data_IF_845835613187
#
_entry.id   IF_845835613187
#
_cell.length_a   1.000
_cell.length_b   1.000
_cell.length_c   1.000
_cell.angle_alpha   90.00
_cell.angle_beta   90.00
_cell.angle_gamma   90.00
#
_symmetry.space_group_name_H-M   'P 1'
#
loop_
_entity.id
_entity.type
_entity.pdbx_description
1 polymer ?
#
# COMPACT_ATOMS: atom_id res chain seq x y z
N UNK A 1 -13.75 15.10 -3.55
CA UNK A 1 -15.11 14.39 -3.10
C UNK A 1 -14.55 12.97 -2.41
N UNK A 2 -14.00 12.30 -3.40
CA UNK A 2 -13.38 10.91 -3.09
C UNK A 2 -12.58 10.05 -1.78
N UNK A 3 -12.00 11.18 -1.04
CA UNK A 3 -11.47 11.11 0.33
C UNK A 3 -12.41 10.74 0.98
N UNK A 4 -13.82 10.75 1.06
CA UNK A 4 -14.66 11.03 2.19
C UNK A 4 -15.18 9.61 2.31
N UNK A 5 -15.25 8.54 1.46
CA UNK A 5 -16.03 7.20 1.82
C UNK A 5 -15.10 6.18 1.75
N UNK A 6 -13.89 6.69 1.68
CA UNK A 6 -13.02 5.08 1.76
C UNK A 6 -13.06 4.60 0.37
N UNK A 7 -11.61 3.76 0.18
CA UNK A 7 -11.39 3.18 -1.24
C UNK A 7 -10.70 1.68 -1.01
N UNK A 8 -11.35 0.69 -1.52
CA UNK A 8 -10.31 -0.65 -1.75
C UNK A 8 -9.86 0.13 -3.27
N UNK A 9 -8.25 0.22 -3.34
CA UNK A 9 -7.55 0.37 -4.54
C UNK A 9 -6.88 -1.47 -4.81
N UNK A 10 -7.15 -1.72 -5.81
CA UNK A 10 -6.06 -2.90 -6.47
C UNK A 10 -4.55 -1.99 -7.05
N UNK A 11 -3.59 -2.42 -6.32
CA UNK A 11 -2.11 -1.78 -6.68
C UNK A 11 -1.29 -3.27 -7.46
N UNK A 12 -0.39 -3.37 -8.36
CA UNK A 12 0.47 -3.97 -8.50
C UNK A 12 1.67 -3.64 -8.52
N UNK A 13 2.51 -3.93 -7.75
CA UNK A 13 4.07 -3.41 -7.29
C UNK A 13 5.20 -4.34 -7.94
N UNK A 14 6.56 -4.16 -8.01
CA UNK A 14 7.78 -5.12 -7.70
C UNK A 14 8.06 -5.29 -6.90
N UNK A 15 8.40 -6.46 -6.54
CA UNK A 15 9.16 -6.95 -5.06
C UNK A 15 10.03 -8.11 -5.62
N UNK A 16 11.77 -7.25 -5.76
CA UNK A 16 12.77 -8.07 -5.83
C UNK A 16 12.78 -7.96 -7.48
N UNK A 17 12.29 -9.80 -8.21
CA UNK A 17 11.92 -9.93 -9.50
C UNK A 17 10.94 -10.34 -9.85
N UNK A 18 9.93 -10.36 -8.93
CA UNK A 18 8.76 -10.75 -8.42
C UNK A 18 7.59 -9.52 -8.74
N UNK A 19 6.46 -9.72 -9.45
CA UNK A 19 5.28 -9.10 -9.83
C UNK A 19 4.06 -9.22 -8.74
N UNK A 20 3.41 -8.73 -7.66
CA UNK A 20 2.93 -8.48 -6.63
C UNK A 20 1.50 -7.50 -6.81
N UNK A 21 0.49 -8.54 -6.75
CA UNK A 21 -0.66 -7.24 -6.84
C UNK A 21 -1.60 -7.79 -5.83
N UNK A 22 -2.22 -6.52 -4.59
CA UNK A 22 -2.85 -6.80 -3.77
C UNK A 22 -3.97 -5.58 -3.85
N UNK A 23 -5.12 -5.47 -2.98
CA UNK A 23 -5.98 -4.87 -2.45
C UNK A 23 -5.58 -4.30 -1.38
N UNK A 24 -5.25 -2.83 -1.52
CA UNK A 24 -5.56 -2.21 -0.53
C UNK A 24 -6.50 -1.04 0.33
N UNK A 25 -7.03 -1.38 1.45
CA UNK A 25 -8.28 -0.64 1.69
C UNK A 25 -7.17 1.01 2.21
N UNK A 26 -7.68 1.95 1.52
CA UNK A 26 -8.05 3.62 2.27
C UNK A 26 -9.21 3.52 2.77
N UNK A 27 -8.74 3.77 4.60
CA UNK A 27 -9.68 4.55 5.55
C UNK A 27 -10.27 5.44 5.12
N UNK A 28 -11.65 6.04 5.37
CA UNK A 28 -12.40 7.03 4.95
C UNK A 28 -11.55 8.34 5.77
N UNK A 29 -11.47 9.92 5.26
CA UNK A 29 -10.76 10.83 5.96
C UNK A 29 -9.52 10.92 6.16
N UNK A 30 -8.74 9.77 5.58
CA UNK A 30 -7.18 9.80 4.98
C UNK A 30 -6.71 11.32 4.24
N UNK A 31 -5.65 11.81 4.90
CA UNK A 31 -5.11 13.12 4.07
C UNK A 31 -3.97 13.00 3.37
N UNK A 32 -3.86 13.69 2.34
CA UNK A 32 -2.49 13.53 1.38
C UNK A 32 -1.32 13.27 2.37
N UNK A 33 -0.21 13.02 2.03
CA UNK A 33 0.89 12.70 2.61
C UNK A 33 1.01 11.37 3.74
N UNK A 34 -0.24 10.80 4.03
CA UNK A 34 -0.45 9.97 4.96
C UNK A 34 0.65 8.48 4.34
N UNK A 35 0.99 8.11 5.49
CA UNK A 35 1.54 6.74 4.98
C UNK A 35 0.64 5.30 5.29
N UNK A 36 0.55 4.50 4.73
CA UNK A 36 -0.35 3.20 5.22
C UNK A 36 0.88 1.85 5.00
N UNK A 37 0.69 1.14 6.14
CA UNK A 37 1.80 -0.12 6.04
C UNK A 37 0.87 -1.13 5.87
N UNK A 38 1.84 -1.82 5.27
CA UNK A 38 1.19 -3.34 4.55
C UNK A 38 1.99 -4.25 5.32
N UNK A 39 1.78 -4.55 6.21
CA UNK A 39 2.86 -6.12 6.84
C UNK A 39 2.87 -7.15 6.00
N UNK A 40 4.25 -7.60 5.83
CA UNK A 40 4.73 -8.66 5.45
C UNK A 40 4.61 -8.59 3.32
N UNK A 41 4.26 -7.12 3.34
CA UNK A 41 4.03 -7.37 1.61
C UNK A 41 5.26 -6.52 0.75
N UNK A 42 6.53 -6.53 1.58
CA UNK A 42 7.63 -5.94 1.29
C UNK A 42 8.64 -6.81 0.65
N UNK A 43 9.99 -6.75 0.87
CA UNK A 43 11.12 -7.86 0.16
C UNK A 43 11.09 -8.92 1.05
N UNK A 44 11.38 -9.94 0.90
CA UNK A 44 11.51 -11.01 1.40
C UNK A 44 13.38 -11.52 1.73
N UNK A 45 13.61 -11.30 3.08
CA UNK A 45 14.57 -10.70 3.47
C UNK A 45 15.54 -12.92 3.48
N UNK A 46 16.77 -13.04 3.62
CA UNK A 46 17.22 -13.67 3.49
C UNK A 46 17.17 -15.07 4.82
N UNK A 47 16.42 -14.78 5.84
CA UNK A 47 16.05 -15.41 7.03
C UNK A 47 14.42 -16.04 6.71
N UNK A 48 13.97 -15.44 5.64
CA UNK A 48 12.86 -16.13 4.90
C UNK A 48 11.29 -14.97 5.53
N UNK A 49 11.67 -14.15 6.35
CA UNK A 49 10.85 -12.79 6.61
C UNK A 49 10.72 -11.59 5.64
N UNK A 50 9.03 -11.20 5.61
CA UNK A 50 8.99 -10.34 4.56
C UNK A 50 9.11 -9.00 5.56
N UNK A 51 9.66 -7.67 4.76
CA UNK A 51 9.55 -6.49 5.38
C UNK A 51 8.01 -5.91 5.02
N UNK A 52 7.98 -4.44 5.48
CA UNK A 52 6.61 -4.01 5.16
C UNK A 52 6.57 -3.40 3.69
N UNK A 53 5.64 -2.77 3.38
CA UNK A 53 5.13 -2.27 2.33
C UNK A 53 4.75 -0.68 2.54
N UNK A 54 5.55 0.14 2.47
CA UNK A 54 4.77 1.60 2.99
C UNK A 54 4.57 2.11 1.93
N UNK A 55 3.16 2.78 1.95
CA UNK A 55 2.53 3.16 1.14
C UNK A 55 2.31 4.90 1.01
N UNK A 56 2.71 5.99 0.33
CA UNK A 56 2.35 7.59 0.75
C UNK A 56 1.15 8.24 -0.08
N UNK A 57 -0.10 7.75 0.55
CA UNK A 57 -1.55 8.38 -0.04
C UNK A 57 -1.32 9.92 -0.51
N UNK A 58 -1.54 9.96 -2.03
CA UNK A 58 -1.70 11.78 -3.00
C UNK A 58 -2.71 11.42 -3.63
N UNK A 59 -3.54 12.50 -2.72
CA UNK A 59 -4.78 13.07 -2.96
C UNK A 59 -4.73 14.42 -4.23
N UNK A 60 -5.08 13.99 -5.88
CA UNK A 60 -5.14 14.96 -6.48
C UNK A 60 -6.76 15.07 -6.86
N UNK A 61 -6.73 16.58 -6.97
CA UNK A 61 -7.66 17.49 -6.81
C UNK A 61 -8.41 17.28 -8.45
#
# INVERSE_FOLDING_TARGET
>A
GEALSGAKKEISYQVGQDSERIQVSIPPGIVSGKKLRLREKGSRHINGQRGDLILTVQIQS
#
